data_IF_275443595921
#
_entry.id   IF_275443595921
#
_cell.length_a   1.000
_cell.length_b   1.000
_cell.length_c   1.000
_cell.angle_alpha   90.00
_cell.angle_beta   90.00
_cell.angle_gamma   90.00
#
_symmetry.space_group_name_H-M   'P 1'
#
loop_
_entity.id
_entity.type
_entity.pdbx_description
1 polymer ?
#
# COMPACT_ATOMS: atom_id res chain seq x y z
N UNK A 1 8.37 14.68 11.12
CA UNK A 1 8.21 14.82 9.97
C UNK A 1 7.27 15.24 9.56
N UNK A 2 8.30 16.74 8.27
CA UNK A 2 7.64 17.90 7.58
C UNK A 2 7.50 17.65 6.17
N UNK A 3 7.42 18.63 5.27
CA UNK A 3 7.28 18.60 4.36
C UNK A 3 8.77 17.74 3.15
N UNK A 4 9.43 18.55 3.91
CA UNK A 4 10.84 18.16 3.57
C UNK A 4 11.26 16.70 2.79
N UNK A 5 10.29 15.47 3.78
CA UNK A 5 10.23 14.01 3.16
C UNK A 5 9.49 13.94 2.09
N UNK A 6 9.17 14.52 1.53
CA UNK A 6 8.04 14.25 0.32
C UNK A 6 8.62 13.95 -0.89
N UNK A 7 10.09 13.94 -1.27
CA UNK A 7 10.71 13.63 -2.39
C UNK A 7 11.33 12.44 -1.88
N UNK A 8 11.69 11.55 -0.43
CA UNK A 8 12.41 11.01 -0.03
C UNK A 8 10.93 9.67 -0.11
N UNK A 9 9.68 9.88 0.33
CA UNK A 9 8.92 8.86 0.28
C UNK A 9 8.11 8.31 -1.19
N UNK A 10 8.12 9.61 -2.05
CA UNK A 10 8.45 9.19 -3.55
C UNK A 10 9.33 8.50 -4.23
N UNK A 11 10.43 8.60 -4.09
CA UNK A 11 11.66 7.48 -3.91
C UNK A 11 11.56 6.08 -3.01
N UNK A 12 11.27 6.41 -2.17
CA UNK A 12 11.43 4.89 -1.93
C UNK A 12 9.96 3.89 -2.35
N UNK A 13 8.76 4.91 -2.61
CA UNK A 13 7.40 4.11 -2.87
C UNK A 13 8.02 3.67 -4.74
N UNK A 14 9.00 4.47 -5.80
CA UNK A 14 9.34 3.89 -7.11
C UNK A 14 10.34 2.73 -6.78
N UNK A 15 11.13 2.72 -5.73
CA UNK A 15 12.07 1.38 -5.18
C UNK A 15 10.86 -0.07 -5.58
N UNK A 16 9.79 -0.08 -4.67
CA UNK A 16 8.80 -0.56 -3.99
C UNK A 16 8.08 -1.02 -5.38
N UNK A 17 7.85 -0.01 -6.38
CA UNK A 17 7.07 -0.29 -7.54
C UNK A 17 7.97 -1.30 -8.66
N UNK A 18 9.22 -0.83 -8.23
CA UNK A 18 10.51 -1.86 -9.24
C UNK A 18 10.49 -3.26 -8.90
N UNK A 19 9.71 -3.62 -7.55
CA UNK A 19 9.65 -4.90 -7.13
C UNK A 19 8.42 -5.22 -7.33
N UNK A 20 7.09 -4.46 -7.64
CA UNK A 20 6.09 -4.70 -8.19
C UNK A 20 6.36 -5.54 -10.08
N UNK A 21 7.33 -5.05 -10.25
CA UNK A 21 7.38 -4.92 -11.65
C UNK A 21 8.34 -6.12 -12.19
N UNK A 22 8.96 -6.48 -11.37
CA UNK A 22 9.39 -8.09 -11.30
C UNK A 22 8.28 -8.94 -10.71
N UNK A 23 7.38 -8.72 -9.82
CA UNK A 23 6.29 -9.72 -9.41
C UNK A 23 5.71 -10.15 -10.69
N UNK A 24 5.25 -9.20 -11.68
CA UNK A 24 4.52 -9.04 -12.76
C UNK A 24 5.36 -9.93 -13.87
N UNK A 25 6.72 -9.78 -14.09
CA UNK A 25 7.69 -10.90 -14.95
C UNK A 25 7.58 -12.23 -14.65
N UNK A 26 7.18 -12.71 -13.34
CA UNK A 26 7.21 -14.00 -12.99
C UNK A 26 5.68 -14.53 -12.98
N UNK A 27 4.88 -14.05 -13.51
CA UNK A 27 2.81 -14.00 -13.68
C UNK A 27 2.76 -13.69 -12.17
N UNK A 28 3.42 -13.03 -11.04
CA UNK A 28 2.80 -12.77 -9.65
C UNK A 28 1.84 -11.35 -9.57
N UNK A 29 0.78 -11.59 -8.78
CA UNK A 29 0.06 -10.13 -8.77
C UNK A 29 1.06 -8.84 -7.83
N UNK A 30 1.03 -8.25 -8.41
CA UNK A 30 2.45 -6.76 -8.70
C UNK A 30 2.05 -6.19 -7.07
N UNK A 31 1.52 -7.06 -6.27
CA UNK A 31 1.77 -6.34 -4.89
C UNK A 31 2.84 -6.36 -4.47
N UNK A 32 3.69 -5.64 -3.79
CA UNK A 32 5.16 -5.66 -3.72
C UNK A 32 5.82 -4.27 -2.68
N UNK A 33 6.52 -4.61 -1.62
CA UNK A 33 6.90 -3.86 -0.67
C UNK A 33 8.32 -3.70 -0.58
N UNK A 34 8.95 -2.65 0.32
CA UNK A 34 10.09 -2.60 0.49
C UNK A 34 9.98 -2.07 2.37
N UNK A 35 11.10 -2.98 3.50
CA UNK A 35 11.44 -2.42 4.08
C UNK A 35 12.53 -1.32 4.59
N UNK A 36 12.34 -0.47 5.00
CA UNK A 36 13.64 1.06 4.98
C UNK A 36 13.87 1.54 6.64
N UNK A 37 15.13 0.65 6.46
CA UNK A 37 15.15 0.97 8.02
C UNK A 37 16.70 2.10 8.02
N UNK A 38 16.44 3.22 8.99
CA UNK A 38 17.83 4.33 9.13
C UNK A 38 18.30 4.15 7.61
N UNK A 39 17.28 4.34 6.93
CA UNK A 39 17.78 5.25 5.69
C UNK A 39 18.44 4.26 4.18
N UNK A 40 18.16 2.97 5.11
CA UNK A 40 18.39 2.03 3.87
C UNK A 40 17.54 0.87 4.13
N UNK A 41 17.56 0.07 2.42
CA UNK A 41 16.34 -1.00 2.20
C UNK A 41 17.00 -2.44 2.94
N UNK A 42 16.54 -2.58 3.50
CA UNK A 42 16.78 -3.73 4.47
C UNK A 42 16.08 -5.10 3.86
N UNK A 43 15.08 -4.81 3.60
CA UNK A 43 13.99 -6.16 2.58
C UNK A 43 13.47 -6.08 1.78
N UNK A 44 13.17 -6.76 0.68
CA UNK A 44 11.94 -6.51 -0.64
C UNK A 44 11.25 -7.56 -0.52
N UNK A 45 10.16 -7.75 -0.74
CA UNK A 45 9.09 -8.56 -0.84
C UNK A 45 8.14 -7.94 -2.04
N UNK A 46 7.27 -9.16 -2.43
CA UNK A 46 5.91 -9.38 -3.32
C UNK A 46 5.40 -10.84 -3.36
N UNK A 47 4.14 -10.41 -3.85
CA UNK A 47 2.99 -11.55 -3.44
C UNK A 47 4.03 -12.96 -4.10
N UNK A 48 3.86 -14.07 -3.38
CA UNK A 48 4.22 -15.32 -3.98
C UNK A 48 3.44 -16.10 -3.92
N UNK A 49 2.02 -16.08 -4.05
CA UNK A 49 0.68 -17.13 -3.44
C UNK A 49 0.90 -17.71 -4.75
N UNK A 50 1.26 -17.57 -5.45
CA UNK A 50 1.09 -18.35 -7.08
C UNK A 50 2.57 -19.33 -7.11
N UNK A 51 3.28 -18.73 -6.97
CA UNK A 51 4.29 -19.48 -6.83
C UNK A 51 4.65 -20.95 -5.47
N UNK A 52 4.11 -20.23 -4.53
CA UNK A 52 4.05 -21.24 -3.15
C UNK A 52 2.95 -21.88 -3.23
N UNK A 53 1.81 -21.60 -3.94
CA UNK A 53 0.40 -22.24 -3.63
C UNK A 53 -0.15 -21.92 -2.13
N UNK A 54 0.05 -21.00 -1.41
CA UNK A 54 -0.45 -20.56 0.03
C UNK A 54 -0.90 -19.22 -0.14
N UNK A 55 -1.81 -19.09 0.01
CA UNK A 55 -2.95 -17.62 -0.37
C UNK A 55 -1.86 -16.94 1.12
N UNK A 56 -1.32 -16.92 2.06
CA UNK A 56 -0.87 -16.49 3.17
C UNK A 56 0.87 -15.52 2.63
N UNK A 57 1.58 -15.79 1.89
CA UNK A 57 2.83 -15.46 0.70
C UNK A 57 2.87 -13.96 0.49
N UNK A 58 2.04 -12.88 0.93
CA UNK A 58 1.88 -11.77 0.11
C UNK A 58 3.22 -11.20 0.18
N UNK A 59 3.27 -9.88 0.39
CA UNK A 59 4.92 -9.00 -0.29
C UNK A 59 5.25 -8.69 1.42
N UNK A 60 4.56 -8.82 2.55
CA UNK A 60 4.44 -8.18 3.76
C UNK A 60 5.57 -9.40 4.62
N UNK A 61 4.58 -10.63 4.09
CA UNK A 61 5.18 -11.39 4.75
C UNK A 61 6.91 -12.13 4.14
N UNK A 62 6.60 -11.73 3.11
CA UNK A 62 7.88 -12.43 2.38
C UNK A 62 9.13 -11.67 2.72
N UNK A 63 9.09 -9.57 2.85
CA UNK A 63 10.05 -9.15 3.38
C UNK A 63 10.11 -9.42 4.88
N UNK A 64 9.11 -9.48 5.51
CA UNK A 64 9.44 -9.98 7.34
C UNK A 64 9.97 -11.40 7.25
N UNK A 65 9.97 -12.16 6.80
CA UNK A 65 10.58 -13.75 6.81
C UNK A 65 12.22 -12.67 6.47
N UNK A 66 12.34 -11.83 5.22
CA UNK A 66 13.81 -12.00 5.01
C UNK A 66 14.47 -10.94 6.20
N UNK A 67 14.01 -10.21 6.85
CA UNK A 67 14.05 -9.17 7.90
C UNK A 67 14.64 -10.21 9.27
N UNK A 68 13.45 -11.41 9.58
CA UNK A 68 14.35 -12.39 10.57
C UNK A 68 15.16 -13.04 10.43
N UNK A 69 15.54 -13.43 9.19
CA UNK A 69 16.79 -14.05 8.55
C UNK A 69 18.62 -13.44 8.96
N UNK A 70 17.96 -11.73 8.70
CA UNK A 70 18.89 -11.32 8.81
C UNK A 70 19.06 -10.50 10.23
N UNK A 71 18.07 -10.28 11.15
CA UNK A 71 18.33 -10.09 12.16
C UNK A 71 17.90 -10.83 13.59
N UNK A 72 18.35 -12.34 13.51
CA UNK A 72 17.70 -13.01 13.97
C UNK A 72 17.27 -12.58 15.88
N UNK A 73 18.14 -11.76 16.47
CA UNK A 73 17.89 -11.52 17.64
C UNK A 73 17.45 -10.65 17.75
N UNK A 74 17.23 -9.62 17.19
CA UNK A 74 16.76 -8.14 17.17
C UNK A 74 15.82 -7.62 16.12
N UNK A 75 15.36 -8.64 15.15
CA UNK A 75 14.58 -8.17 14.84
C UNK A 75 13.10 -7.51 15.01
N UNK A 76 12.78 -7.56 16.29
CA UNK A 76 11.76 -6.60 16.43
C UNK A 76 12.11 -5.34 16.80
N UNK A 77 13.06 -4.87 17.68
CA UNK A 77 13.76 -3.45 17.33
C UNK A 77 14.31 -2.96 16.65
N UNK A 78 14.38 -3.84 15.53
CA UNK A 78 14.55 -2.83 14.17
C UNK A 78 13.25 -2.77 13.38
N UNK A 79 12.13 -3.51 13.27
CA UNK A 79 10.97 -2.97 12.84
C UNK A 79 10.16 -2.22 13.29
N UNK A 80 10.40 -1.95 14.86
CA UNK A 80 10.20 -0.45 15.87
C UNK A 80 10.26 0.66 15.30
N UNK A 81 11.43 0.60 14.61
CA UNK A 81 12.18 1.77 13.97
C UNK A 81 11.77 1.72 12.00
N UNK A 82 11.42 1.01 11.81
CA UNK A 82 11.15 0.39 9.95
C UNK A 82 10.09 1.26 9.66
N UNK A 83 10.27 1.77 8.18
CA UNK A 83 9.08 2.41 7.76
C UNK A 83 9.04 0.97 6.62
N UNK A 84 7.97 0.74 6.47
CA UNK A 84 7.16 -0.36 5.20
C UNK A 84 6.57 0.86 4.29
N UNK A 85 7.17 0.51 3.00
CA UNK A 85 6.94 1.17 1.60
C UNK A 85 6.28 -0.28 0.36
N UNK A 86 4.45 -0.16 0.64
CA UNK A 86 3.88 -0.77 -0.14
C UNK A 86 3.15 -0.72 -1.43
N UNK A 87 2.86 -0.95 -2.28
CA UNK A 87 2.56 -0.64 -4.05
C UNK A 87 0.20 -0.69 -3.07
N UNK A 88 0.22 -1.53 -2.51
CA UNK A 88 -1.48 -2.01 -2.47
C UNK A 88 -1.30 -1.40 -0.64
N UNK A 89 -2.14 -0.80 -0.51
CA UNK A 89 -2.87 -1.36 1.17
C UNK A 89 -3.08 -2.26 1.65
N UNK A 90 -1.90 -2.65 2.93
CA UNK A 90 -1.88 -3.97 3.46
C UNK A 90 -3.57 -4.74 3.72
N UNK A 91 -3.81 -5.89 3.29
CA UNK A 91 -4.61 -6.77 3.72
C UNK A 91 -4.77 -6.46 5.55
N UNK A 92 -5.96 -6.96 5.68
CA UNK A 92 -6.64 -7.22 7.13
C UNK A 92 -5.52 -8.36 7.64
N UNK A 93 -5.38 -8.88 7.58
CA UNK A 93 -4.15 -10.03 7.88
C UNK A 93 -2.77 -9.51 7.81
N UNK A 94 -2.05 -8.91 6.76
CA UNK A 94 -0.71 -8.07 7.09
C UNK A 94 -0.68 -7.14 7.88
N UNK A 95 -2.15 -6.17 7.90
CA UNK A 95 -2.16 -5.57 8.77
C UNK A 95 -1.88 -5.46 10.12
N UNK A 96 -2.12 -7.14 10.41
CA UNK A 96 -2.03 -7.40 12.11
C UNK A 96 -1.10 -8.19 11.77
N UNK A 97 -0.30 -9.07 11.28
CA UNK A 97 1.04 -9.18 11.78
C UNK A 97 1.96 -7.45 11.20
N UNK A 98 1.64 -6.56 10.88
CA UNK A 98 2.97 -5.48 10.80
C UNK A 98 2.22 -5.06 12.77
N UNK A 99 0.91 -4.72 12.98
CA UNK A 99 0.72 -4.39 14.46
C UNK A 99 1.58 -5.30 15.14
N UNK A 100 1.67 -6.50 15.26
CA UNK A 100 2.23 -7.54 16.29
C UNK A 100 3.70 -6.80 16.14
N UNK A 101 4.28 -7.08 15.10
CA UNK A 101 5.75 -6.78 14.73
C UNK A 101 6.28 -5.26 15.32
N UNK A 102 4.81 -4.50 15.63
CA UNK A 102 4.93 -3.16 15.75
C UNK A 102 5.98 -2.01 14.81
N UNK A 103 5.56 -2.46 13.82
CA UNK A 103 5.90 -1.46 12.46
C UNK A 103 6.07 -0.09 12.88
N UNK A 104 7.29 0.38 12.90
CA UNK A 104 7.12 2.18 13.06
C UNK A 104 5.91 2.80 12.00
N UNK A 105 6.06 2.85 10.52
CA UNK A 105 5.02 3.43 9.95
C UNK A 105 4.62 2.51 8.40
N UNK A 106 3.71 2.81 7.71
CA UNK A 106 3.26 2.09 6.80
C UNK A 106 2.82 3.13 5.61
N UNK A 107 3.60 3.80 4.61
CA UNK A 107 3.24 4.21 3.20
C UNK A 107 2.81 3.46 2.64
N UNK A 108 1.57 3.19 1.22
CA UNK A 108 1.56 2.79 0.85
C UNK A 108 0.71 3.28 -0.87
N UNK A 109 0.86 2.72 -1.88
CA UNK A 109 0.27 3.63 -3.11
C UNK A 109 -1.51 3.16 -2.98
N UNK A 110 -2.42 2.65 -3.54
CA UNK A 110 -3.43 2.58 -3.92
C UNK A 110 -4.06 1.72 -2.69
N UNK A 111 -5.40 2.52 -2.66
CA UNK A 111 -6.32 1.33 -1.33
C UNK A 111 -6.42 -0.32 -1.92
N UNK A 112 -6.72 -0.63 -0.86
CA UNK A 112 -6.94 -2.35 -0.69
C UNK A 112 -8.92 -2.42 -0.86
N UNK A 113 -9.42 -2.33 -1.43
CA UNK A 113 -11.15 -1.98 -1.64
C UNK A 113 -11.93 -3.15 -1.21
N UNK A 114 -11.34 -4.15 -1.45
CA UNK A 114 -11.70 -6.07 -1.49
C UNK A 114 -11.21 -6.39 0.63
N UNK A 115 -9.79 -5.83 0.80
CA UNK A 115 -9.23 -6.44 2.08
C UNK A 115 -8.90 -5.58 2.80
N UNK A 116 -8.86 -4.30 2.57
CA UNK A 116 -7.75 -3.33 3.09
C UNK A 116 -7.76 -3.35 5.12
N UNK A 117 -7.05 -3.38 5.35
CA UNK A 117 -6.35 -3.85 6.77
C UNK A 117 -6.54 -2.32 7.73
N UNK A 118 -6.10 -1.43 6.76
CA UNK A 118 -5.74 0.02 7.60
C UNK A 118 -6.55 0.97 7.29
N UNK A 119 -8.07 1.00 6.36
CA UNK A 119 -8.65 1.99 6.31
C UNK A 119 -10.13 1.44 5.84
N UNK A 120 -9.86 0.63 4.36
CA UNK A 120 -10.45 0.68 3.22
C UNK A 120 -11.64 -0.76 3.87
N UNK A 121 -11.38 -1.21 4.48
CA UNK A 121 -12.11 -2.04 5.09
C UNK A 121 -12.82 -2.41 6.52
N UNK A 122 -11.43 -2.41 7.33
CA UNK A 122 -11.09 -2.17 8.70
C UNK A 122 -9.94 -1.39 9.04
N UNK A 123 -9.86 -1.16 10.13
CA UNK A 123 -8.46 0.20 10.85
C UNK A 123 -7.83 -0.89 12.06
N UNK A 124 -7.35 -2.09 11.62
CA UNK A 124 -6.89 -2.93 12.16
C UNK A 124 -5.10 -2.29 12.84
N UNK A 125 -4.92 -1.34 11.95
CA UNK A 125 -3.71 -0.21 12.58
C UNK A 125 -4.06 0.18 13.62
N UNK A 126 -4.79 0.57 14.06
CA UNK A 126 -5.39 1.32 14.75
C UNK A 126 -6.29 0.96 16.09
N UNK A 127 -7.43 0.12 15.71
CA UNK A 127 -8.69 -0.19 16.33
C UNK A 127 -8.27 -1.25 17.24
N UNK A 128 -8.79 -1.30 18.81
CA UNK A 128 -8.23 -2.11 19.77
C UNK A 128 -9.15 -3.20 19.87
N UNK A 129 -9.30 -4.40 20.01
CA UNK A 129 -10.16 -5.20 20.64
C UNK A 129 -10.53 -4.98 21.83
N UNK A 130 -11.81 -5.53 21.82
CA UNK A 130 -12.61 -4.78 22.64
C UNK A 130 -12.45 -5.86 23.81
N UNK A 131 -12.20 -7.40 23.76
CA UNK A 131 -12.13 -8.24 24.39
C UNK A 131 -11.17 -8.26 25.56
N UNK A 132 -11.17 -8.89 26.73
CA UNK A 132 -10.25 -8.64 27.74
C UNK A 132 -9.29 -9.87 27.50
N UNK A 133 -9.30 -10.88 26.57
CA UNK A 133 -8.31 -12.31 26.59
C UNK A 133 -7.29 -11.59 25.75
N UNK A 134 -7.00 -10.91 25.30
CA UNK A 134 -6.29 -11.01 24.19
C UNK A 134 -5.02 -10.26 25.07
N UNK A 135 -3.72 -10.67 24.50
CA UNK A 135 -2.45 -10.34 25.44
C UNK A 135 -2.33 -8.64 25.00
N UNK A 136 -2.68 -7.67 25.53
CA UNK A 136 -2.56 -6.10 25.09
C UNK A 136 -1.62 -5.81 25.03
N UNK A 137 -0.44 -6.34 25.86
CA UNK A 137 1.56 -6.13 25.76
C UNK A 137 1.86 -5.99 23.85
N UNK A 138 1.44 -6.66 23.68
CA UNK A 138 2.06 -6.99 22.28
C UNK A 138 0.98 -6.08 20.78
N UNK A 139 -0.36 -5.90 21.57
CA UNK A 139 -1.37 -5.21 20.48
C UNK A 139 -1.30 -3.27 20.97
N UNK A 140 -0.90 -3.60 21.82
CA UNK A 140 -0.77 -1.72 22.57
C UNK A 140 -0.66 -0.77 21.95
N UNK A 141 0.91 -0.91 20.43
CA UNK A 141 0.86 0.03 20.03
C UNK A 141 0.23 0.13 18.44
N UNK A 142 -0.54 0.86 17.84
CA UNK A 142 -0.89 1.45 16.78
C UNK A 142 0.39 1.89 16.52
N UNK A 143 0.18 1.90 14.36
CA UNK A 143 1.13 2.37 13.55
C UNK A 143 0.23 3.38 12.68
N UNK A 144 0.93 4.52 12.33
CA UNK A 144 0.41 5.58 11.65
C UNK A 144 0.32 5.14 9.69
N UNK A 145 -0.30 5.38 9.09
CA UNK A 145 -0.68 5.09 7.53
C UNK A 145 -0.80 6.48 6.83
N UNK A 146 0.47 6.39 5.53
CA UNK A 146 0.09 7.23 4.95
C UNK A 146 0.02 6.69 3.05
N UNK A 147 -1.50 7.04 2.90
CA UNK A 147 -1.68 6.46 1.40
C UNK A 147 -1.63 7.40 0.48
N UNK A 148 -1.71 6.94 -0.89
CA UNK A 148 -1.44 7.95 -1.91
C UNK A 148 -0.81 8.33 -3.09
N UNK A 149 0.76 7.70 -1.89
CA UNK A 149 1.89 7.82 -2.63
C UNK A 149 2.04 7.31 -3.91
N UNK A 150 1.85 7.51 -5.32
CA UNK A 150 2.25 6.86 -6.43
C UNK A 150 1.03 5.89 -6.68
N UNK A 151 -0.27 6.43 -6.16
CA UNK A 151 -1.41 5.71 -6.30
C UNK A 151 -2.29 5.10 -7.74
N UNK A 152 -1.30 6.37 -8.54
CA UNK A 152 -1.84 5.76 -10.37
C UNK A 152 -1.50 5.00 -11.15
N UNK A 153 -0.33 4.54 -10.21
CA UNK A 153 1.17 3.64 -10.33
C UNK A 153 1.08 2.23 -10.23
N UNK A 154 0.81 2.33 -8.81
CA UNK A 154 -0.19 1.58 -8.35
C UNK A 154 -1.34 0.45 -8.96
N UNK A 155 -2.35 1.62 -8.90
CA UNK A 155 -3.42 1.22 -9.88
C UNK A 155 -2.99 0.28 -11.21
N UNK A 156 -2.25 0.86 -11.80
CA UNK A 156 -1.82 0.32 -13.59
C UNK A 156 -0.98 -0.93 -13.06
N UNK A 157 -0.67 -1.34 -12.40
CA UNK A 157 0.79 -2.43 -11.89
C UNK A 157 -0.99 -3.52 -11.59
N UNK A 158 -2.04 -3.57 -11.00
CA UNK A 158 -2.54 -4.15 -10.58
C UNK A 158 -3.69 -4.65 -11.75
N UNK A 159 -4.38 -3.70 -12.39
CA UNK A 159 -4.27 -3.48 -13.99
C UNK A 159 -3.78 -4.83 -14.86
N UNK A 160 -2.57 -4.02 -14.90
CA UNK A 160 -1.64 -4.77 -16.05
C UNK A 160 -2.03 -6.38 -15.78
N UNK A 161 -1.57 -7.02 -14.31
CA UNK A 161 -1.89 -7.55 -14.36
C UNK A 161 -3.00 -8.45 -14.33
N UNK A 162 -4.43 -8.24 -14.24
CA UNK A 162 -4.99 -8.56 -14.47
C UNK A 162 -5.70 -8.75 -16.50
N UNK A 163 -5.22 -7.83 -16.87
CA UNK A 163 -4.97 -8.29 -18.03
C UNK A 163 -4.34 -9.58 -18.60
N UNK A 164 -3.04 -10.12 -18.34
CA UNK A 164 -2.47 -11.25 -18.33
C UNK A 164 -3.65 -12.28 -18.16
N UNK A 165 -3.34 -13.36 -19.25
CA UNK A 165 -4.68 -14.29 -18.84
C UNK A 165 -4.00 -15.60 -18.35
N UNK A 166 -4.83 -15.95 -17.16
CA UNK A 166 -4.95 -16.86 -16.41
C UNK A 166 -4.62 -18.45 -16.84
N UNK A 167 -4.02 -18.68 -17.61
CA UNK A 167 -3.45 -20.08 -18.19
C UNK A 167 -4.13 -21.06 -17.11
N UNK A 168 -4.24 -20.98 -15.78
CA UNK A 168 -4.91 -21.79 -14.87
C UNK A 168 -6.01 -21.63 -14.53
N UNK A 169 -6.98 -20.38 -14.92
CA UNK A 169 -8.78 -20.60 -15.09
C UNK A 169 -9.15 -21.60 -15.67
N UNK A 170 -10.18 -22.26 -15.14
CA UNK A 170 -10.79 -23.80 -15.51
C UNK A 170 -11.81 -22.75 -16.64
N UNK A 171 -12.45 -21.73 -16.57
CA UNK A 171 -13.47 -21.02 -17.32
C UNK A 171 -12.36 -20.17 -18.09
N UNK A 172 -11.58 -20.43 -19.33
CA UNK A 172 -10.79 -18.91 -20.29
C UNK A 172 -12.18 -18.35 -20.35
N UNK A 173 -12.00 -16.72 -19.75
CA UNK A 173 -12.93 -15.56 -19.86
C UNK A 173 -12.31 -15.26 -21.52
N UNK A 174 -12.99 -14.27 -22.32
CA UNK A 174 -12.63 -14.32 -23.62
C UNK A 174 -11.83 -13.02 -23.30
N UNK A 175 -10.29 -12.15 -22.94
CA UNK A 175 -10.50 -11.32 -22.83
C UNK A 175 -9.34 -10.75 -24.08
N UNK A 176 -9.82 -10.80 -25.45
CA UNK A 176 -9.24 -10.16 -26.45
C UNK A 176 -9.77 -8.81 -26.28
N UNK A 177 -10.23 -8.18 -25.73
CA UNK A 177 -10.70 -6.95 -26.01
C UNK A 177 -10.71 -5.88 -24.88
N UNK A 178 -10.04 -6.06 -23.69
CA UNK A 178 -10.00 -5.79 -22.49
C UNK A 178 -8.46 -4.27 -22.58
N UNK A 179 -9.03 -3.59 -22.68
CA UNK A 179 -7.79 -2.54 -23.07
C UNK A 179 -7.30 -2.07 -21.61
N UNK A 180 -6.20 -1.39 -21.13
CA UNK A 180 -5.67 -0.54 -20.03
C UNK A 180 -6.03 0.42 -20.01
N UNK A 181 -7.74 0.67 -18.86
CA UNK A 181 -7.61 2.13 -18.54
C UNK A 181 -6.86 3.05 -17.85
N UNK A 182 -7.09 3.93 -18.44
CA UNK A 182 -5.82 5.03 -17.68
C UNK A 182 -6.23 6.54 -17.57
N UNK A 183 -7.45 6.32 -17.50
CA UNK A 183 -8.45 8.02 -17.35
C UNK A 183 -9.14 7.95 -16.02
N UNK A 184 -10.09 6.56 -15.56
CA UNK A 184 -10.78 6.49 -14.45
C UNK A 184 -9.75 5.78 -13.48
N UNK A 185 -9.92 6.86 -11.99
CA UNK A 185 -8.85 5.61 -11.26
C UNK A 185 -10.06 5.87 -10.01
N UNK A 186 -9.39 4.50 -8.70
CA UNK A 186 -10.72 4.17 -7.92
C UNK A 186 -10.94 5.58 -6.70
N UNK A 187 -11.23 6.18 -6.17
CA UNK A 187 -11.40 7.29 -5.30
C UNK A 187 -10.30 7.18 -4.15
N UNK A 188 -9.56 7.41 -3.59
CA UNK A 188 -8.91 8.04 -2.88
C UNK A 188 -9.78 8.28 -1.27
N UNK A 189 -9.98 7.48 -0.33
CA UNK A 189 -10.91 8.83 0.48
C UNK A 189 -9.63 8.65 1.78
N UNK A 190 -9.10 9.55 1.79
CA UNK A 190 -8.19 9.74 2.95
C UNK A 190 -8.54 9.91 4.21
N UNK A 191 -9.41 10.37 4.69
CA UNK A 191 -10.36 10.32 6.20
C UNK A 191 -10.48 8.89 6.07
N UNK A 192 -10.44 7.91 5.63
CA UNK A 192 -10.88 6.58 5.92
C UNK A 192 -9.46 5.87 6.84
N UNK A 193 -7.90 6.51 6.32
CA UNK A 193 -7.03 6.17 6.74
C UNK A 193 -6.08 7.23 8.19
N UNK A 194 -6.97 8.64 7.59
CA UNK A 194 -6.12 9.08 8.59
C UNK A 194 -6.45 10.74 9.03
N UNK A 195 -6.04 11.86 10.05
CA UNK A 195 -7.13 12.78 10.01
C UNK A 195 -6.60 13.71 9.05
N UNK A 196 -6.73 14.61 9.14
CA UNK A 196 -7.11 15.83 8.59
C UNK A 196 -4.93 16.53 9.08
N UNK A 197 -4.98 16.49 10.11
CA UNK A 197 -3.96 17.29 10.78
C UNK A 197 -2.94 15.82 10.76
N UNK A 198 -2.76 14.95 10.91
CA UNK A 198 -2.04 14.13 10.53
C UNK A 198 -1.39 13.73 9.04
N UNK A 199 -2.02 14.61 7.93
CA UNK A 199 -1.83 14.12 6.61
C UNK A 199 -1.14 15.88 6.43
N UNK A 200 -1.46 17.02 7.08
CA UNK A 200 -1.03 17.86 6.70
C UNK A 200 0.56 18.18 7.78
N UNK A 201 0.37 17.37 8.32
CA UNK A 201 1.84 17.06 9.13
C UNK A 201 3.08 16.76 8.30
N UNK A 202 2.36 16.19 7.50
CA UNK A 202 3.28 15.17 6.39
C UNK A 202 3.28 16.00 5.18
N UNK A 203 2.14 16.11 4.16
CA UNK A 203 2.24 16.70 3.20
C UNK A 203 2.50 18.66 3.03
N UNK A 204 2.15 19.10 4.27
CA UNK A 204 2.09 20.21 4.66
C UNK A 204 0.31 21.17 4.59
N UNK A 205 0.17 22.14 5.08
CA UNK A 205 -0.57 22.86 5.40
C UNK A 205 -1.46 23.10 3.47
N UNK A 206 -0.49 23.69 3.01
CA UNK A 206 -1.00 24.42 1.42
C UNK A 206 -1.25 22.67 0.59
N UNK A 207 -1.12 21.45 1.26
CA UNK A 207 -1.92 20.72 0.11
C UNK A 207 -3.46 20.37 0.95
N UNK A 208 -3.66 20.74 2.47
CA UNK A 208 -4.79 20.42 2.65
C UNK A 208 -6.19 19.83 2.02
N UNK A 209 -6.03 20.77 1.19
CA UNK A 209 -7.57 20.77 -0.12
C UNK A 209 -7.46 19.35 -1.22
N UNK A 210 -6.42 18.40 -1.21
CA UNK A 210 -6.10 17.72 -1.69
C UNK A 210 -6.72 16.34 -0.40
N UNK A 211 -6.71 16.41 0.69
CA UNK A 211 -7.38 15.72 2.15
C UNK A 211 -9.02 16.13 1.95
N UNK A 212 -9.63 17.35 1.62
CA UNK A 212 -10.91 17.84 1.92
C UNK A 212 -11.41 16.91 0.15
N UNK A 213 -11.07 17.29 -0.90
CA UNK A 213 -11.73 17.11 -2.01
C UNK A 213 -11.50 15.31 -2.53
N UNK A 214 -10.13 14.86 -1.78
CA UNK A 214 -9.93 13.25 -1.86
C UNK A 214 -8.87 13.60 -3.51
N UNK A 215 -8.29 14.66 -3.78
CA UNK A 215 -7.24 14.48 -4.70
C UNK A 215 -6.41 13.68 -4.67
N UNK A 216 -5.72 12.99 -6.23
CA UNK A 216 -4.49 12.50 -5.87
C UNK A 216 -3.18 12.84 -5.84
N UNK A 217 -2.65 12.91 -5.11
CA UNK A 217 -1.15 12.95 -5.07
C UNK A 217 -0.73 13.05 -6.07
N UNK A 218 -0.20 14.04 -6.38
CA UNK A 218 0.93 14.50 -8.31
C UNK A 218 2.20 15.06 -7.89
N UNK A 219 3.06 13.98 -8.40
CA UNK A 219 4.43 14.56 -8.11
C UNK A 219 4.95 14.96 -9.67
N UNK A 220 6.22 16.03 -9.59
CA UNK A 220 7.20 16.15 -10.23
C UNK A 220 8.31 14.53 -10.42
N UNK A 221 9.05 14.59 -11.59
CA UNK A 221 10.07 14.08 -11.78
C UNK A 221 11.62 13.74 -10.26
N UNK A 222 11.07 14.85 -9.66
CA UNK A 222 12.00 15.07 -8.60
C UNK A 222 11.44 14.89 -7.18
N UNK A 223 9.99 14.20 -7.33
CA UNK A 223 9.02 13.61 -6.37
C UNK A 223 8.48 14.55 -5.49
N UNK A 224 8.59 16.03 -5.89
CA UNK A 224 7.94 17.21 -5.17
C UNK A 224 6.31 17.32 -5.46
N UNK A 225 5.18 17.46 -4.79
CA UNK A 225 3.62 17.39 -5.22
C UNK A 225 3.30 18.91 -6.04
N UNK A 226 3.21 18.89 -6.76
CA UNK A 226 2.48 19.82 -8.12
C UNK A 226 1.00 19.81 -7.96
N UNK A 227 0.38 19.56 -7.19
CA UNK A 227 -0.71 19.85 -7.15
C UNK A 227 -1.51 21.11 -6.74
N UNK A 228 -2.37 21.58 -7.68
CA UNK A 228 -2.68 22.64 -7.71
C UNK A 228 -4.20 22.72 -7.17
N UNK A 229 -4.52 24.20 -6.40
CA UNK A 229 -6.12 23.61 -5.82
C UNK A 229 -7.34 24.85 -6.93
N UNK A 230 -6.49 24.94 -7.61
CA UNK A 230 -7.74 25.41 -8.69
C UNK A 230 -8.45 23.83 -10.15
N UNK A 231 -7.94 22.52 -9.91
CA UNK A 231 -8.21 21.46 -10.17
C UNK A 231 -8.55 20.91 -11.65
N UNK A 232 -7.53 21.46 -12.16
CA UNK A 232 -7.80 20.79 -13.82
C UNK A 232 -7.25 18.92 -13.61
N UNK A 233 -8.04 18.30 -13.75
CA UNK A 233 -7.24 16.96 -14.05
C UNK A 233 -8.52 16.18 -13.33
N UNK A 234 -9.24 15.32 -14.79
CA UNK A 234 -9.57 13.86 -14.87
C UNK A 234 -11.06 13.47 -13.91
N UNK A 235 -11.94 12.72 -14.72
CA UNK A 235 -13.37 12.44 -14.05
C UNK A 235 -13.06 11.10 -13.04
N UNK A 236 -13.67 11.62 -11.84
CA UNK A 236 -13.17 10.41 -10.77
C UNK A 236 -14.82 9.58 -10.66
N UNK A 237 -14.65 8.23 -10.62
CA UNK A 237 -15.61 7.63 -10.69
C UNK A 237 -15.57 6.72 -9.18
N UNK A 238 -16.87 6.71 -8.73
CA UNK A 238 -17.18 5.33 -7.46
C UNK A 238 -17.50 4.46 -8.02
N UNK A 239 -16.19 3.39 -7.78
CA UNK A 239 -16.63 2.08 -8.54
C UNK A 239 -17.88 1.73 -7.80
N UNK A 240 -19.09 1.18 -8.48
CA UNK A 240 -20.68 0.54 -8.23
C UNK A 240 -19.59 -0.63 -7.99
N UNK A 241 -20.68 -1.20 -6.72
CA UNK A 241 -20.87 -2.64 -6.18
C UNK A 241 -20.48 -4.18 -6.86
N UNK A 242 -20.34 -3.67 -8.40
CA UNK A 242 -20.40 -4.39 -9.19
C UNK A 242 -19.14 -5.17 -10.27
N UNK A 243 -18.08 -4.18 -10.02
CA UNK A 243 -17.32 -4.26 -11.36
C UNK A 243 -15.78 -4.82 -10.37
N UNK A 244 -16.44 -6.48 -9.77
CA UNK A 244 -15.05 -7.05 -9.61
C UNK A 244 -16.34 -8.46 -9.00
N UNK A 245 -17.02 -9.05 -10.04
CA UNK A 245 -17.49 -10.24 -10.08
C UNK A 245 -15.96 -11.31 -10.37
N UNK A 246 -15.19 -11.43 -9.99
CA UNK A 246 -14.19 -12.26 -10.03
C UNK A 246 -14.54 -13.90 -9.86
#
# INVERSE_FOLDING_TARGET
MGKNEIPVHYFWMKEALKVAEEALTVKEVPVACIYVYKGKIIARGFNQTNITLNGTRHAEFEGFKTIRELYPESFEEVLKETDLYVTVEPCIMCASLLRQIQIRRVFFGCANERFGGNGSVFKVNNDFPKSQDIDREKLKRSYTVYPGILNKDAVIMLRKFYLLENEKSPNLKDKKYRKLELQEFPILNYSSFLTKSEFTMLFGKEYEFIYDENQFLEFNETGELTNEATGSGLKRVKLSDNSFNI
#
